data_IF_484909236379
#
_entry.id   IF_484909236379
#
_cell.length_a   1.000
_cell.length_b   1.000
_cell.length_c   1.000
_cell.angle_alpha   90.00
_cell.angle_beta   90.00
_cell.angle_gamma   90.00
#
_symmetry.space_group_name_H-M   'P 1'
#
loop_
_entity.id
_entity.type
_entity.pdbx_description
1 polymer ?
#
# COMPACT_ATOMS: atom_id res chain seq x y z
N UNK A 1 -9.32 -12.00 -7.44
CA UNK A 1 -8.66 -11.56 -8.62
C UNK A 1 -9.32 -12.52 -9.67
N UNK A 2 -8.45 -14.08 -9.17
CA UNK A 2 -8.16 -15.04 -10.30
C UNK A 2 -9.62 -15.64 -10.54
N UNK A 3 -10.75 -15.51 -9.49
CA UNK A 3 -12.02 -16.05 -9.86
C UNK A 3 -13.07 -14.77 -10.60
N UNK A 4 -12.35 -13.96 -10.62
CA UNK A 4 -13.29 -12.70 -11.24
C UNK A 4 -12.74 -12.49 -12.51
N UNK A 5 -11.42 -13.14 -13.03
CA UNK A 5 -10.39 -12.69 -13.91
C UNK A 5 -10.94 -13.78 -15.04
N UNK A 6 -11.22 -15.09 -14.75
CA UNK A 6 -11.89 -16.65 -15.33
C UNK A 6 -13.23 -16.05 -15.47
N UNK A 7 -14.39 -15.81 -14.59
CA UNK A 7 -15.62 -15.29 -15.09
C UNK A 7 -15.97 -14.17 -15.98
N UNK A 8 -14.84 -13.13 -15.39
CA UNK A 8 -15.04 -11.98 -17.07
C UNK A 8 -14.44 -13.29 -18.55
N UNK A 9 -13.21 -13.57 -18.57
CA UNK A 9 -13.24 -14.55 -19.92
C UNK A 9 -14.45 -15.23 -20.26
N UNK A 10 -14.81 -16.19 -19.65
CA UNK A 10 -15.92 -16.60 -19.55
C UNK A 10 -17.15 -16.00 -20.16
N UNK A 11 -17.38 -14.92 -19.33
CA UNK A 11 -18.83 -13.98 -20.08
C UNK A 11 -18.17 -13.29 -21.26
N UNK A 12 -16.97 -13.01 -21.73
CA UNK A 12 -16.73 -12.56 -22.47
C UNK A 12 -16.35 -10.84 -22.56
N UNK A 13 -16.46 -10.29 -21.23
CA UNK A 13 -16.38 -8.86 -20.42
C UNK A 13 -14.70 -8.40 -19.95
N UNK A 14 -13.75 -9.71 -20.19
CA UNK A 14 -12.98 -9.34 -20.02
C UNK A 14 -11.89 -8.70 -20.92
N UNK A 15 -11.39 -8.14 -20.50
CA UNK A 15 -10.32 -6.26 -21.09
C UNK A 15 -8.93 -6.61 -20.73
N UNK A 16 -7.71 -6.41 -21.23
CA UNK A 16 -6.30 -5.96 -20.63
C UNK A 16 -6.48 -4.68 -19.95
N UNK A 17 -5.92 -4.37 -18.85
CA UNK A 17 -5.96 -3.78 -17.84
C UNK A 17 -4.72 -3.66 -17.10
N UNK A 18 -4.46 -2.65 -15.81
CA UNK A 18 -3.58 -2.58 -14.74
C UNK A 18 -4.63 -2.44 -13.48
N UNK A 19 -4.45 -3.41 -12.38
CA UNK A 19 -5.10 -3.36 -11.42
C UNK A 19 -4.46 -3.02 -10.19
N UNK A 20 -4.84 -2.16 -9.05
CA UNK A 20 -3.55 -1.95 -8.21
C UNK A 20 -4.82 -2.07 -7.24
N UNK A 21 -5.30 -2.96 -6.51
CA UNK A 21 -5.80 -3.90 -5.31
C UNK A 21 -5.28 -3.44 -4.34
N UNK A 22 -5.72 -2.44 -3.03
CA UNK A 22 -5.82 -2.68 -1.12
C UNK A 22 -6.33 -3.51 -0.04
N UNK A 23 -6.29 -2.98 0.70
CA UNK A 23 -7.46 -3.73 1.75
C UNK A 23 -8.79 -3.81 1.34
N UNK A 24 -9.21 -2.95 0.39
CA UNK A 24 -10.91 -2.90 0.60
C UNK A 24 -11.40 -3.55 -0.35
N UNK A 25 -10.57 -4.20 -1.51
CA UNK A 25 -10.82 -5.36 -2.09
C UNK A 25 -10.43 -7.25 -1.46
N UNK A 26 -9.98 -6.81 -0.33
CA UNK A 26 -9.17 -8.01 0.43
C UNK A 26 -8.17 -8.73 -0.72
N UNK A 27 -7.48 -8.40 -1.27
CA UNK A 27 -6.43 -8.74 -1.83
C UNK A 27 -5.54 -8.62 -0.97
N UNK A 28 -5.12 -7.56 -0.14
CA UNK A 28 -4.24 -7.44 0.99
C UNK A 28 -5.38 -7.47 2.37
N UNK A 29 -4.32 -7.95 3.27
CA UNK A 29 -5.09 -8.23 4.80
C UNK A 29 -3.79 -8.74 5.60
N UNK A 30 -4.44 -8.56 6.94
CA UNK A 30 -3.53 -8.94 7.90
C UNK A 30 -4.15 -10.11 8.44
N UNK A 31 -2.93 -10.73 8.71
CA UNK A 31 -3.43 -12.28 10.00
C UNK A 31 -3.64 -12.35 11.02
N UNK A 32 -3.90 -13.38 11.62
CA UNK A 32 -4.52 -13.17 13.01
C UNK A 32 -2.57 -13.16 13.51
N UNK A 33 -2.71 -11.90 15.06
CA UNK A 33 -1.59 -11.41 15.58
C UNK A 33 -1.00 -12.72 16.55
N UNK A 34 0.23 -12.52 17.01
CA UNK A 34 0.97 -13.62 17.72
C UNK A 34 0.24 -13.08 19.35
N UNK A 35 -0.13 -14.43 20.44
CA UNK A 35 -0.29 -14.09 21.38
C UNK A 35 -0.11 -12.79 22.62
N UNK A 36 1.30 -12.99 22.30
CA UNK A 36 2.75 -12.11 23.22
C UNK A 36 2.26 -10.85 22.39
N UNK A 37 1.63 -10.13 21.03
CA UNK A 37 1.67 -8.71 21.27
C UNK A 37 0.77 -8.03 21.79
N UNK A 38 1.07 -7.18 22.90
CA UNK A 38 0.31 -6.74 23.68
C UNK A 38 -0.89 -5.39 22.94
N UNK A 39 -1.88 -5.98 23.71
CA UNK A 39 -3.29 -5.50 23.20
C UNK A 39 -3.28 -4.20 23.05
N UNK A 40 -2.82 -3.32 23.43
CA UNK A 40 -2.63 -1.54 23.20
C UNK A 40 -1.96 -1.27 21.34
N UNK A 41 -1.60 -2.75 21.19
CA UNK A 41 -0.70 -2.38 20.02
C UNK A 41 -1.74 -3.04 18.76
N UNK A 42 -2.33 -3.78 18.85
CA UNK A 42 -3.64 -4.65 18.20
C UNK A 42 -4.74 -3.35 18.16
N UNK A 43 -5.13 -2.81 18.95
CA UNK A 43 -6.16 -1.87 19.20
C UNK A 43 -5.42 -0.84 18.03
N UNK A 44 -4.22 -0.19 17.89
CA UNK A 44 -3.49 0.71 17.19
C UNK A 44 -3.38 0.23 16.16
N UNK A 45 -3.35 -0.68 15.68
CA UNK A 45 -3.00 -1.13 14.53
C UNK A 45 -4.57 -1.40 13.77
N UNK A 46 -5.44 -2.26 14.10
CA UNK A 46 -6.51 -1.71 14.11
C UNK A 46 -7.51 -0.21 13.52
N UNK A 47 -6.95 0.59 14.57
CA UNK A 47 -7.48 1.77 14.16
C UNK A 47 -6.95 2.38 13.12
N UNK A 48 -5.46 1.88 12.76
CA UNK A 48 -4.41 2.52 12.03
C UNK A 48 -5.30 1.77 10.33
N UNK A 49 -5.75 0.72 10.11
CA UNK A 49 -6.36 -0.40 9.23
C UNK A 49 -7.66 0.04 9.03
N UNK A 50 -8.75 0.67 9.32
CA UNK A 50 -10.11 1.20 9.80
C UNK A 50 -9.60 2.79 8.95
N UNK A 51 -8.52 3.60 9.30
CA UNK A 51 -8.48 4.60 8.90
C UNK A 51 -8.11 4.50 7.29
N UNK A 52 -6.83 3.96 6.66
CA UNK A 52 -6.90 3.07 5.42
C UNK A 52 -8.33 2.83 5.03
N UNK A 53 -8.98 1.93 5.05
CA UNK A 53 -10.25 1.31 4.71
C UNK A 53 -10.81 2.43 4.81
N UNK A 54 -11.44 3.71 5.43
CA UNK A 54 -12.11 4.47 5.38
C UNK A 54 -11.62 5.58 4.19
N UNK A 55 -10.57 5.36 3.82
CA UNK A 55 -9.62 6.57 3.09
C UNK A 55 -9.56 7.63 3.85
N UNK A 56 -9.22 7.82 4.98
CA UNK A 56 -8.81 8.96 6.15
C UNK A 56 -7.29 9.11 6.33
N UNK A 57 -6.79 8.09 5.93
CA UNK A 57 -5.68 8.04 6.05
C UNK A 57 -4.72 7.40 4.62
N UNK A 58 -4.33 8.63 3.92
CA UNK A 58 -3.40 7.54 2.63
C UNK A 58 -1.78 7.77 3.14
N UNK A 59 -1.57 6.39 2.98
CA UNK A 59 -0.07 6.08 3.42
C UNK A 59 1.03 7.44 3.03
N UNK A 60 1.40 7.41 1.71
CA UNK A 60 1.70 8.83 0.99
C UNK A 60 0.92 9.68 0.58
N UNK A 61 -0.14 9.79 1.50
CA UNK A 61 -0.92 11.06 1.24
C UNK A 61 -0.51 12.44 1.84
N UNK A 62 0.49 12.95 2.68
CA UNK A 62 1.05 13.92 2.86
C UNK A 62 3.21 13.41 2.61
N UNK A 63 3.51 14.89 2.58
CA UNK A 63 4.81 14.91 1.84
C UNK A 63 5.73 14.33 3.45
N UNK A 64 6.83 14.05 2.62
CA UNK A 64 7.92 13.00 3.59
C UNK A 64 8.87 13.61 2.88
N UNK A 65 10.74 13.38 3.62
CA UNK A 65 11.57 13.76 3.25
C UNK A 65 12.52 12.41 2.78
N UNK A 66 12.86 12.09 1.39
CA UNK A 66 13.64 11.25 1.08
C UNK A 66 15.33 10.99 1.77
N UNK A 67 15.74 9.84 1.48
CA UNK A 67 16.82 9.68 2.07
C UNK A 67 18.01 11.09 1.85
N UNK A 68 17.86 11.14 0.60
CA UNK A 68 19.19 12.31 -0.05
C UNK A 68 18.75 13.26 0.21
N UNK A 69 17.58 14.19 1.42
CA UNK A 69 17.49 15.07 2.31
C UNK A 69 16.33 16.02 1.29
N UNK A 70 15.63 15.54 0.03
CA UNK A 70 14.65 15.88 -0.81
C UNK A 70 13.75 16.04 -0.17
N UNK A 71 12.86 16.98 -0.71
CA UNK A 71 10.91 17.01 -0.01
C UNK A 71 10.42 16.71 -0.77
N UNK A 72 9.37 15.89 -0.86
CA UNK A 72 8.53 15.82 -1.29
C UNK A 72 7.21 16.02 -0.68
N UNK A 73 6.52 17.33 -1.52
CA UNK A 73 5.25 17.96 -0.47
C UNK A 73 4.36 17.58 -0.90
N UNK A 74 4.00 16.81 -2.06
CA UNK A 74 2.41 16.65 -2.25
C UNK A 74 2.10 14.81 -1.99
N UNK A 75 0.95 14.41 -1.56
CA UNK A 75 1.07 13.11 -1.82
C UNK A 75 1.09 12.92 -3.10
N UNK A 76 1.46 11.28 -3.27
CA UNK A 76 2.06 10.23 -4.55
C UNK A 76 0.55 9.72 -4.84
N UNK A 77 0.88 9.74 -6.69
CA UNK A 77 -0.25 9.11 -7.45
C UNK A 77 0.15 8.34 -7.41
N UNK A 78 -0.73 6.93 -8.25
CA UNK A 78 -0.28 5.31 -8.39
C UNK A 78 1.13 5.93 -9.39
N UNK A 79 1.21 6.63 -10.22
CA UNK A 79 2.42 6.15 -11.23
C UNK A 79 4.04 6.56 -10.60
N UNK A 80 3.89 7.71 -9.81
CA UNK A 80 4.83 7.71 -8.91
C UNK A 80 4.79 6.99 -7.89
N UNK A 81 4.58 6.12 -7.38
CA UNK A 81 4.55 4.96 -6.13
C UNK A 81 4.95 3.86 -7.03
N UNK A 82 4.27 3.62 -7.90
CA UNK A 82 4.88 2.76 -9.08
C UNK A 82 6.48 2.87 -9.38
N UNK A 83 7.00 3.96 -9.63
CA UNK A 83 7.99 4.41 -10.08
C UNK A 83 9.22 4.82 -8.87
N UNK A 84 9.15 4.43 -7.73
CA UNK A 84 9.41 4.98 -6.38
C UNK A 84 11.06 3.93 -6.67
N UNK A 85 11.92 4.67 -6.52
CA UNK A 85 13.56 4.59 -7.05
C UNK A 85 13.84 5.51 -6.39
N UNK A 86 13.10 5.57 -4.60
CA UNK A 86 13.93 6.52 -3.77
C UNK A 86 13.48 5.80 -2.39
N UNK A 87 14.61 5.68 -1.25
CA UNK A 87 14.10 5.75 -0.08
C UNK A 87 14.14 6.36 0.37
N UNK A 88 13.03 6.46 1.99
CA UNK A 88 12.70 7.88 2.57
C UNK A 88 13.49 8.26 3.99
N UNK A 89 13.77 9.25 4.07
CA UNK A 89 15.09 9.54 5.65
C UNK A 89 14.64 8.23 6.52
N UNK A 90 15.82 8.40 6.90
CA UNK A 90 15.49 7.16 8.07
C UNK A 90 16.27 5.71 7.51
N UNK A 91 16.00 5.49 6.38
CA UNK A 91 16.48 4.27 5.85
C UNK A 91 17.87 4.69 5.34
N UNK A 92 18.75 3.56 6.21
CA UNK A 92 20.44 3.23 5.54
C UNK A 92 21.26 2.65 4.74
N UNK A 93 20.17 1.66 3.90
CA UNK A 93 20.77 1.04 3.12
C UNK A 93 20.57 1.79 1.80
N UNK A 94 21.17 1.07 0.73
CA UNK A 94 20.95 2.05 -0.21
C UNK A 94 20.64 1.53 -1.66
N UNK A 95 20.15 2.20 -2.61
CA UNK A 95 19.60 1.62 -3.36
C UNK A 95 20.12 0.41 -4.45
N UNK A 96 19.75 -0.53 -4.55
CA UNK A 96 20.59 -1.45 -5.54
C UNK A 96 20.68 -0.47 -6.93
N UNK A 97 22.13 -0.18 -7.55
CA UNK A 97 22.44 0.32 -8.84
C UNK A 97 22.76 -1.06 -9.59
N UNK A 98 21.61 -1.15 -10.38
CA UNK A 98 21.91 -2.95 -11.90
C UNK A 98 22.84 -2.24 -12.19
#
# INVERSE_FOLDING_TARGET
YYLEAVKAVENGTWKAGSDWWGLDSGIVGLTSFHPDVPQSLIIRMNKEKGEILSGTMDVFGHGFTKQDGTRVINALNDGEMLGMMYYVKGIISKIPSG
#
